data_IF_806252746678
#
_entry.id   IF_806252746678
#
_cell.length_a   1.000
_cell.length_b   1.000
_cell.length_c   1.000
_cell.angle_alpha   90.00
_cell.angle_beta   90.00
_cell.angle_gamma   90.00
#
_symmetry.space_group_name_H-M   'P 1'
#
loop_
_entity.id
_entity.type
_entity.pdbx_description
1 polymer ?
#
# COMPACT_ATOMS: atom_id res chain seq x y z
N UNK A 1 13.14 -3.26 -2.01
CA UNK A 1 14.31 -2.23 -2.13
C UNK A 1 13.25 -1.34 -2.45
N UNK A 2 12.48 -1.09 -3.06
CA UNK A 2 11.67 -0.03 -4.16
C UNK A 2 10.41 0.01 -4.05
N UNK A 3 9.67 0.23 -2.52
CA UNK A 3 8.10 0.58 -2.59
C UNK A 3 7.63 1.38 -3.51
N UNK A 4 8.47 2.96 -3.45
CA UNK A 4 7.76 3.50 -4.45
C UNK A 4 6.40 4.29 -4.26
N UNK A 5 5.33 4.03 -5.41
CA UNK A 5 4.10 4.90 -4.86
C UNK A 5 2.89 3.19 -4.35
N UNK A 6 3.76 2.21 -3.96
CA UNK A 6 2.56 1.51 -2.92
C UNK A 6 2.14 0.16 -4.08
N UNK A 7 2.44 0.36 -5.33
CA UNK A 7 1.18 -0.32 -5.95
C UNK A 7 1.50 -1.94 -5.99
N UNK A 8 2.33 -2.48 -5.66
CA UNK A 8 2.78 -4.00 -5.40
C UNK A 8 2.02 -4.70 -4.04
N UNK A 9 2.28 -2.87 -3.12
CA UNK A 9 1.31 -3.72 -1.86
C UNK A 9 -0.40 -3.57 -2.09
N UNK A 10 -0.84 -2.89 -2.52
CA UNK A 10 -1.64 -2.54 -3.11
C UNK A 10 -2.86 -3.67 -3.72
N UNK A 11 -2.01 -4.44 -4.59
CA UNK A 11 -2.13 -5.68 -5.22
C UNK A 11 -1.92 -6.86 -4.53
N UNK A 12 -0.72 -7.11 -3.88
CA UNK A 12 -0.65 -8.12 -2.75
C UNK A 12 -1.76 -8.42 -1.63
N UNK A 13 -2.59 -6.85 -1.39
CA UNK A 13 -3.58 -7.11 0.10
C UNK A 13 -4.79 -7.28 -1.34
N UNK A 14 -5.20 -6.71 -2.56
CA UNK A 14 -6.41 -7.15 -3.15
C UNK A 14 -6.26 -9.07 -3.22
N UNK A 15 -5.32 -9.26 -3.62
CA UNK A 15 -4.97 -11.19 -3.40
C UNK A 15 -5.01 -12.12 -2.08
N UNK A 16 -5.23 -10.81 -1.11
CA UNK A 16 -5.16 -11.60 0.27
C UNK A 16 -3.49 -12.24 0.83
N UNK A 17 -2.78 -11.29 0.22
CA UNK A 17 -0.97 -11.86 0.23
C UNK A 17 -0.74 -10.52 1.20
N UNK A 18 -0.25 -11.70 2.22
CA UNK A 18 1.49 -10.32 2.89
C UNK A 18 2.37 -9.54 2.19
N UNK A 19 2.89 -8.63 2.66
CA UNK A 19 3.93 -7.72 1.81
C UNK A 19 4.58 -6.79 2.66
N UNK A 20 5.90 -6.77 2.58
CA UNK A 20 7.19 -5.68 3.00
C UNK A 20 7.68 -4.88 2.04
N UNK A 21 7.13 -3.59 2.38
CA UNK A 21 7.91 -2.50 1.22
C UNK A 21 9.17 -1.34 2.30
N UNK A 22 9.88 -1.09 1.06
CA UNK A 22 11.25 -0.38 1.69
C UNK A 22 11.26 0.36 0.57
N UNK A 23 11.34 1.86 1.13
CA UNK A 23 11.48 2.46 0.07
C UNK A 23 12.48 4.05 1.11
N UNK A 24 13.07 4.72 0.01
CA UNK A 24 14.21 5.61 1.08
C UNK A 24 13.65 6.86 0.84
N UNK A 25 12.84 7.27 -0.17
CA UNK A 25 12.44 8.84 -0.18
C UNK A 25 11.34 8.55 0.85
N UNK A 26 11.54 9.94 1.82
CA UNK A 26 10.27 10.10 3.03
C UNK A 26 8.63 10.87 2.47
N UNK A 27 9.28 10.82 0.75
CA UNK A 27 7.66 11.64 0.45
C UNK A 27 6.78 10.23 -0.34
N UNK A 28 7.76 9.48 -1.01
CA UNK A 28 6.87 8.13 -1.80
C UNK A 28 6.40 7.29 -0.19
N UNK A 29 7.60 7.24 0.71
CA UNK A 29 6.53 6.71 1.52
C UNK A 29 5.53 6.68 2.42
N UNK A 30 5.51 8.32 2.55
CA UNK A 30 3.62 9.00 2.85
C UNK A 30 2.74 8.58 1.72
N UNK A 31 3.09 8.84 0.74
CA UNK A 31 2.31 8.51 -0.53
C UNK A 31 1.92 6.83 -0.96
N UNK A 32 2.70 6.03 -0.75
CA UNK A 32 2.29 4.55 0.01
C UNK A 32 1.60 4.43 0.57
N UNK A 33 2.15 5.14 1.83
CA UNK A 33 0.91 4.61 3.03
C UNK A 33 -0.75 4.98 2.99
N UNK A 34 -0.96 6.29 2.22
CA UNK A 34 -1.90 6.97 2.00
C UNK A 34 -2.72 5.84 1.08
N UNK A 35 -2.07 5.71 -0.10
CA UNK A 35 -2.52 4.87 -1.18
C UNK A 35 -3.16 3.61 -0.64
N UNK A 36 -2.04 2.49 -0.11
CA UNK A 36 -2.38 1.24 0.53
C UNK A 36 -3.49 1.58 1.92
N UNK A 37 -3.91 2.55 2.76
CA UNK A 37 -5.21 2.64 3.20
C UNK A 37 -6.01 2.98 2.31
N UNK A 38 -6.16 3.78 1.76
CA UNK A 38 -7.36 4.09 1.08
C UNK A 38 -7.58 2.88 0.16
N UNK A 39 -6.95 1.45 -0.19
CA UNK A 39 -7.08 0.75 -0.68
C UNK A 39 -7.96 -0.38 0.24
N UNK A 40 -8.00 -0.20 0.89
CA UNK A 40 -8.48 -1.02 1.54
C UNK A 40 -10.11 -1.04 1.65
N UNK A 41 -10.64 -2.22 1.33
CA UNK A 41 -12.49 -2.15 0.81
C UNK A 41 -12.58 -2.40 2.32
N UNK A 42 -13.48 -1.61 3.07
CA UNK A 42 -14.38 -1.96 3.96
C UNK A 42 -15.63 -3.07 2.68
N UNK A 43 -15.95 -3.99 3.32
CA UNK A 43 -17.17 -4.98 3.34
C UNK A 43 -18.28 -4.03 3.94
N UNK A 44 -18.22 -3.19 4.98
CA UNK A 44 -19.08 -2.58 5.87
C UNK A 44 -19.15 -0.85 5.78
N UNK A 45 -18.72 -0.63 4.96
CA UNK A 45 -18.54 1.06 4.87
C UNK A 45 -19.92 1.25 4.51
N UNK A 46 -20.68 2.27 5.24
CA UNK A 46 -22.06 2.61 4.83
C UNK A 46 -21.90 3.76 3.94
#
# INVERSE_FOLDING_TARGET
PFMGSGTTAIVARRFGRDYIGIECSPDYCQMARRRIEASSRSLFAE
#
